data_IF_341614792528
#
_entry.id   IF_341614792528
#
_cell.length_a   1.000
_cell.length_b   1.000
_cell.length_c   1.000
_cell.angle_alpha   90.00
_cell.angle_beta   90.00
_cell.angle_gamma   90.00
#
_symmetry.space_group_name_H-M   'P 1'
#
loop_
_entity.id
_entity.type
_entity.pdbx_description
1 polymer ?
#
# COMPACT_ATOMS: atom_id res chain seq x y z
N UNK A 1 10.16 22.38 6.10
CA UNK A 1 9.27 22.50 4.46
C UNK A 1 8.16 22.02 5.03
N UNK A 2 7.03 22.97 4.69
CA UNK A 2 5.51 22.71 5.21
C UNK A 2 4.81 21.70 4.80
N UNK A 3 3.62 21.42 4.98
CA UNK A 3 2.50 19.97 4.57
C UNK A 3 2.10 20.21 3.33
N UNK A 4 2.26 22.04 2.97
CA UNK A 4 1.69 22.19 1.22
C UNK A 4 2.87 22.18 0.24
N UNK A 5 3.72 22.81 0.64
CA UNK A 5 5.00 22.74 0.19
C UNK A 5 5.71 21.22 0.29
N UNK A 6 5.19 20.00 1.10
CA UNK A 6 5.71 18.73 0.90
C UNK A 6 5.18 17.90 -0.11
N UNK A 7 3.68 18.56 -0.32
CA UNK A 7 2.82 17.63 -0.62
C UNK A 7 2.57 18.47 -2.07
N UNK A 8 2.99 19.44 -2.87
CA UNK A 8 3.57 20.27 -4.03
C UNK A 8 4.45 19.67 -4.29
N UNK A 9 5.63 19.94 -3.74
CA UNK A 9 6.96 19.26 -4.40
C UNK A 9 7.07 18.10 -4.63
N UNK A 10 6.58 17.10 -3.73
CA UNK A 10 6.90 15.80 -3.57
C UNK A 10 5.88 14.81 -4.46
N UNK A 11 4.78 15.18 -4.67
CA UNK A 11 3.04 14.98 -4.97
C UNK A 11 2.47 13.69 -3.90
N UNK A 12 2.93 14.45 -2.62
CA UNK A 12 2.29 13.49 -1.70
C UNK A 12 1.01 13.96 -1.15
N UNK A 13 0.66 12.91 -1.01
CA UNK A 13 -0.98 13.75 -0.58
C UNK A 13 -1.37 14.15 0.71
N UNK A 14 -2.15 15.13 0.98
CA UNK A 14 -2.30 15.77 2.56
C UNK A 14 -2.96 14.69 3.65
N UNK A 15 -3.48 13.45 2.78
CA UNK A 15 -4.45 12.74 3.91
C UNK A 15 -2.80 12.23 4.04
N UNK A 16 -1.94 11.63 3.52
CA UNK A 16 -1.09 10.58 4.22
C UNK A 16 -0.14 11.36 5.20
N UNK A 17 -0.13 13.05 4.45
CA UNK A 17 1.17 13.61 5.49
C UNK A 17 0.42 14.18 6.82
N UNK A 18 -0.58 14.17 6.84
CA UNK A 18 -1.94 14.12 7.91
C UNK A 18 -1.54 13.03 8.94
N UNK A 19 -1.65 11.74 8.01
CA UNK A 19 -1.66 10.40 8.89
C UNK A 19 -0.09 10.05 9.51
N UNK A 20 0.95 10.29 8.43
CA UNK A 20 1.92 10.73 8.96
C UNK A 20 2.12 11.62 10.53
N UNK A 21 1.30 12.66 10.70
CA UNK A 21 1.34 13.35 11.78
C UNK A 21 1.00 13.07 12.63
N UNK A 22 0.10 12.63 12.67
CA UNK A 22 -1.37 11.41 13.50
C UNK A 22 -0.41 10.44 13.85
N UNK A 23 0.63 9.79 13.82
CA UNK A 23 1.03 8.64 14.30
C UNK A 23 1.98 8.99 14.93
N UNK A 24 2.71 10.40 15.08
CA UNK A 24 3.44 10.79 16.06
C UNK A 24 4.99 10.11 15.96
N UNK A 25 5.83 9.56 14.85
CA UNK A 25 6.50 8.86 14.30
C UNK A 25 7.51 9.86 14.53
N UNK A 26 7.49 10.81 14.28
CA UNK A 26 9.03 11.81 14.36
C UNK A 26 8.70 12.35 16.09
N UNK A 27 9.95 12.71 16.63
CA UNK A 27 10.51 12.72 18.12
C UNK A 27 9.77 14.22 18.27
N UNK A 28 9.79 14.34 19.10
CA UNK A 28 8.95 15.59 19.66
C UNK A 28 9.25 16.99 19.42
N UNK A 29 10.12 17.50 18.53
CA UNK A 29 11.05 18.35 18.41
C UNK A 29 11.08 19.07 17.26
N UNK A 30 9.92 19.29 16.45
CA UNK A 30 9.39 19.65 14.70
C UNK A 30 8.63 20.79 15.17
N UNK A 31 8.19 21.06 16.61
CA UNK A 31 7.18 22.58 16.10
C UNK A 31 7.90 24.09 16.21
N UNK A 32 8.39 24.23 15.43
CA UNK A 32 9.06 25.86 15.52
C UNK A 32 7.41 26.42 14.52
N UNK A 33 7.25 27.39 16.26
CA UNK A 33 6.29 28.56 16.14
C UNK A 33 4.76 27.35 15.32
N UNK A 34 4.43 26.56 15.99
CA UNK A 34 3.01 26.56 15.44
C UNK A 34 2.52 25.19 14.01
N UNK A 35 3.99 25.54 13.32
CA UNK A 35 3.52 24.51 12.14
C UNK A 35 4.28 23.45 12.35
N UNK A 36 4.46 22.28 12.07
CA UNK A 36 5.38 21.20 11.32
C UNK A 36 6.15 21.79 10.17
N UNK A 37 7.33 20.77 10.47
CA UNK A 37 8.54 21.65 9.84
C UNK A 37 8.95 20.09 9.02
N UNK A 38 8.98 19.49 7.34
CA UNK A 38 9.14 18.20 7.20
C UNK A 38 10.83 18.60 6.58
N UNK A 39 11.62 17.45 6.96
CA UNK A 39 13.08 16.81 6.62
C UNK A 39 13.39 16.25 5.82
N UNK A 40 14.79 15.72 5.50
CA UNK A 40 14.73 14.78 4.50
C UNK A 40 14.82 13.15 5.18
N UNK A 41 14.60 13.37 6.24
CA UNK A 41 14.54 11.96 7.09
C UNK A 41 12.74 11.66 6.92
N UNK A 42 12.26 12.30 7.25
CA UNK A 42 10.75 12.65 6.89
C UNK A 42 10.28 11.92 5.87
N UNK A 43 10.82 12.72 4.51
CA UNK A 43 10.50 12.48 3.06
C UNK A 43 11.18 10.88 3.09
N UNK A 44 11.91 10.50 3.72
CA UNK A 44 12.42 8.63 3.73
C UNK A 44 11.66 8.16 4.08
N UNK A 45 10.77 8.50 4.97
CA UNK A 45 9.69 7.38 5.98
C UNK A 45 8.47 7.80 5.23
N UNK A 46 8.23 9.28 4.35
CA UNK A 46 6.94 8.96 3.76
C UNK A 46 6.90 8.68 2.14
N UNK A 47 8.05 8.10 1.16
CA UNK A 47 8.26 7.35 0.58
C UNK A 47 8.11 6.10 0.83
N UNK A 48 8.21 5.61 2.00
CA UNK A 48 8.39 3.82 2.58
C UNK A 48 6.43 4.20 2.68
N UNK A 49 6.31 5.46 3.39
CA UNK A 49 4.44 4.89 3.70
C UNK A 49 3.90 4.91 2.26
N UNK A 50 3.95 5.73 1.43
CA UNK A 50 3.38 5.29 -0.13
C UNK A 50 3.07 4.31 -0.62
N UNK A 51 4.98 3.59 -0.59
CA UNK A 51 5.18 2.46 -0.93
C UNK A 51 4.54 1.17 -0.81
N UNK A 52 3.72 1.32 0.53
CA UNK A 52 3.22 0.32 1.25
C UNK A 52 1.22 0.36 1.33
N UNK A 53 1.39 1.88 0.84
CA UNK A 53 0.20 2.08 0.61
C UNK A 53 -0.22 1.93 -1.06
N UNK A 54 0.76 1.85 -2.22
CA UNK A 54 0.82 1.73 -3.11
C UNK A 54 0.42 0.14 -3.35
N UNK A 55 0.97 -1.17 -2.30
CA UNK A 55 1.16 -2.22 -2.11
C UNK A 55 -0.72 -2.53 -1.56
N UNK A 56 -1.15 -1.41 -1.38
CA UNK A 56 -2.57 -1.69 -0.37
C UNK A 56 -2.37 -2.58 0.62
N UNK A 57 -1.62 -1.72 1.39
CA UNK A 57 -1.44 -1.91 2.99
C UNK A 57 -2.66 -0.94 3.62
N UNK A 58 -3.72 -1.45 4.87
CA UNK A 58 -4.68 -0.25 5.30
C UNK A 58 -3.47 0.33 6.11
N UNK A 59 -4.12 1.93 6.59
CA UNK A 59 -3.14 2.95 7.17
C UNK A 59 -3.15 1.92 8.45
N UNK A 60 -3.67 1.84 9.17
CA UNK A 60 -3.63 0.42 10.34
C UNK A 60 -2.33 -0.45 10.39
N UNK A 61 -1.86 -0.85 9.39
CA UNK A 61 -0.78 -1.90 8.97
C UNK A 61 0.74 -1.34 8.60
N UNK A 62 0.17 0.12 7.95
CA UNK A 62 1.07 1.13 7.88
C UNK A 62 2.04 1.42 8.72
N UNK A 63 0.64 1.74 9.89
CA UNK A 63 1.48 2.63 11.55
C UNK A 63 2.32 1.38 12.15
N UNK A 64 1.82 0.55 12.15
CA UNK A 64 2.48 -0.90 12.91
C UNK A 64 3.57 -1.57 12.06
N UNK A 65 3.78 -1.27 10.71
CA UNK A 65 5.36 -1.46 10.12
C UNK A 65 5.84 -0.34 10.51
N UNK A 66 5.91 0.92 10.41
CA UNK A 66 6.38 2.20 10.64
C UNK A 66 6.87 2.33 11.82
N UNK A 67 6.41 1.81 13.07
CA UNK A 67 6.48 1.84 14.46
C UNK A 67 7.81 0.63 14.42
N UNK A 68 7.33 -0.56 13.98
CA UNK A 68 8.56 -1.46 13.82
C UNK A 68 10.14 -1.22 13.14
N UNK A 69 10.09 -0.24 12.32
CA UNK A 69 10.75 -0.14 11.34
C UNK A 69 11.78 0.89 12.54
N UNK A 70 11.38 2.30 13.49
CA UNK A 70 12.03 2.76 13.95
C UNK A 70 12.59 2.25 15.43
N UNK A 71 12.16 1.36 15.45
CA UNK A 71 13.27 0.69 17.31
C UNK A 71 13.93 -0.16 16.32
N UNK A 72 14.96 -0.43 17.26
CA UNK A 72 16.47 -0.53 17.05
C UNK A 72 16.97 -2.41 16.87
N UNK A 73 16.33 -3.23 17.37
CA UNK A 73 16.95 -4.34 17.84
C UNK A 73 16.24 -5.73 17.35
N UNK A 74 15.30 -5.89 16.99
CA UNK A 74 14.64 -7.30 16.18
C UNK A 74 13.07 -6.79 15.56
N UNK A 75 13.24 -5.76 14.94
CA UNK A 75 12.14 -5.05 14.59
C UNK A 75 11.96 -5.39 12.89
N UNK A 76 13.16 -5.30 12.29
CA UNK A 76 13.53 -6.06 10.72
C UNK A 76 13.05 -7.16 10.79
N UNK A 77 13.48 -8.10 11.60
CA UNK A 77 12.67 -9.48 10.67
C UNK A 77 10.85 -9.17 11.00
N UNK A 78 10.09 -8.87 11.67
CA UNK A 78 8.89 -8.49 12.27
C UNK A 78 8.41 -7.48 11.26
N UNK A 79 9.34 -6.30 10.33
CA UNK A 79 8.79 -6.11 9.00
C UNK A 79 8.99 -6.75 7.89
N UNK A 80 9.90 -7.53 7.93
CA UNK A 80 9.65 -8.71 7.00
C UNK A 80 8.81 -9.98 6.79
N UNK A 81 8.46 -9.93 8.14
CA UNK A 81 7.23 -11.05 7.95
C UNK A 81 6.16 -10.17 7.67
N UNK A 82 5.66 -9.00 8.37
CA UNK A 82 4.16 -8.37 7.55
C UNK A 82 4.49 -8.48 5.99
N UNK A 83 5.34 -8.01 5.45
CA UNK A 83 5.55 -8.15 4.04
C UNK A 83 5.50 -9.63 3.32
N UNK A 84 6.11 -10.39 4.37
CA UNK A 84 5.70 -11.59 3.21
C UNK A 84 4.48 -12.43 3.42
N UNK A 85 3.36 -11.53 4.62
CA UNK A 85 2.43 -12.05 5.00
C UNK A 85 0.96 -11.44 3.89
N UNK A 86 1.52 -10.19 3.60
CA UNK A 86 0.82 -9.45 2.54
C UNK A 86 1.03 -10.33 1.21
N UNK A 87 2.48 -10.40 1.00
CA UNK A 87 2.76 -10.79 -0.64
C UNK A 87 1.69 -12.17 -0.40
N UNK A 88 2.03 -13.25 0.69
CA UNK A 88 1.26 -14.52 0.40
C UNK A 88 -0.44 -14.08 -0.28
N UNK A 89 -0.94 -13.30 0.89
CA UNK A 89 -2.57 -12.52 0.32
C UNK A 89 -2.53 -12.27 -0.91
N UNK A 90 -1.67 -11.21 -1.43
CA UNK A 90 -1.88 -11.18 -2.89
C UNK A 90 -1.77 -12.13 -4.36
N UNK A 91 -0.63 -13.08 -3.74
CA UNK A 91 -0.87 -14.26 -4.62
C UNK A 91 -2.24 -15.15 -4.17
N UNK A 92 -2.60 -15.39 -3.50
CA UNK A 92 -4.04 -15.98 -3.24
C UNK A 92 -5.16 -15.63 -3.65
N UNK A 93 -4.90 -14.41 -3.97
CA UNK A 93 -6.02 -13.24 -4.92
C UNK A 93 -5.60 -13.53 -6.41
N UNK A 94 -4.38 -13.15 -6.39
CA UNK A 94 -4.09 -13.64 -7.86
C UNK A 94 -4.38 -15.35 -8.58
N UNK A 95 -4.40 -16.26 -7.48
CA UNK A 95 -4.71 -17.49 -7.81
C UNK A 95 -5.96 -17.89 -7.83
N UNK A 96 -6.87 -17.04 -6.89
CA UNK A 96 -8.76 -16.64 -6.80
C UNK A 96 -9.39 -16.36 -8.17
N UNK A 97 -8.65 -15.07 -8.68
CA UNK A 97 -8.75 -14.24 -9.88
C UNK A 97 -8.43 -14.86 -11.03
N UNK A 98 -7.56 -16.38 -11.34
CA UNK A 98 -6.96 -16.75 -12.03
C UNK A 98 -7.94 -17.65 -12.64
N UNK A 99 -8.93 -18.64 -11.27
CA UNK A 99 -10.07 -19.60 -11.38
C UNK A 99 -11.43 -18.81 -11.70
N UNK A 100 -11.44 -17.47 -11.38
CA UNK A 100 -12.83 -16.79 -11.43
C UNK A 100 -12.28 -16.48 -13.20
N UNK A 101 -11.28 -16.47 -13.45
CA UNK A 101 -11.31 -16.05 -15.41
C UNK A 101 -11.28 -16.99 -15.99
N UNK A 102 -10.97 -18.53 -15.03
CA UNK A 102 -11.13 -19.59 -16.49
C UNK A 102 -12.63 -20.62 -16.74
N UNK A 103 -13.23 -19.94 -15.40
CA UNK A 103 -14.15 -20.12 -15.45
C UNK A 103 -15.49 -19.07 -16.07
N UNK A 104 -15.12 -18.09 -16.66
CA UNK A 104 -15.88 -17.01 -17.33
C UNK A 104 -15.19 -17.82 -18.57
N UNK A 105 -14.03 -17.88 -19.26
CA UNK A 105 -13.70 -18.49 -20.52
C UNK A 105 -13.99 -19.75 -20.77
N UNK A 106 -14.35 -20.36 -19.85
CA UNK A 106 -15.31 -22.15 -20.41
C UNK A 106 -16.89 -21.35 -20.92
N UNK A 107 -17.60 -20.19 -19.97
CA UNK A 107 -18.55 -20.32 -20.33
C UNK A 107 -18.75 -19.36 -21.59
N UNK A 108 -17.87 -18.79 -22.41
CA UNK A 108 -17.60 -17.54 -23.44
C UNK A 108 -17.50 -19.03 -24.59
N UNK A 109 -16.55 -20.16 -23.62
CA UNK A 109 -16.27 -20.74 -24.78
C UNK A 109 -17.54 -21.83 -25.25
N UNK A 110 -18.04 -22.44 -24.50
CA UNK A 110 -19.94 -23.31 -24.40
C UNK A 110 -21.05 -22.07 -25.27
N UNK A 111 -20.86 -21.12 -25.05
CA UNK A 111 -21.83 -20.16 -26.07
C UNK A 111 -21.26 -19.99 -27.21
N UNK A 112 -20.31 -19.90 -27.69
CA UNK A 112 -19.73 -20.07 -28.66
C UNK A 112 -20.13 -21.62 -29.43
N UNK A 113 -19.83 -22.30 -28.93
CA UNK A 113 -19.33 -23.42 -29.75
C UNK A 113 -21.10 -24.03 -30.36
N UNK A 114 -22.24 -23.79 -29.22
CA UNK A 114 -23.12 -23.84 -29.34
C UNK A 114 -23.84 -22.88 -30.71
N UNK A 115 -23.71 -21.47 -30.93
CA UNK A 115 -24.17 -21.10 -32.21
C UNK A 115 -23.12 -21.60 -33.18
N UNK A 116 -22.03 -21.68 -33.34
CA UNK A 116 -21.67 -22.70 -34.49
C UNK A 116 -21.69 -24.25 -34.71
N UNK A 117 -22.64 -24.48 -33.87
CA UNK A 117 -23.53 -26.29 -34.30
C UNK A 117 -24.66 -25.48 -34.74
N UNK A 118 -25.46 -24.10 -34.47
CA UNK A 118 -26.69 -24.21 -34.72
C UNK A 118 -26.18 -23.52 -36.62
N UNK A 119 -25.04 -23.00 -36.65
CA UNK A 119 -25.07 -22.85 -38.28
C UNK A 119 -24.77 -24.01 -38.74
N UNK A 120 -24.78 -24.89 -38.61
CA UNK A 120 -24.14 -25.84 -39.76
C UNK A 120 -25.35 -27.28 -40.00
N UNK A 121 -26.25 -26.64 -39.07
CA UNK A 121 -27.12 -27.34 -38.91
C UNK A 121 -28.53 -26.87 -39.77
#
# INVERSE_FOLDING_TARGET
MTIDEASQRYHIPLEILHEYERWGLCGAVKKVIGSWQYDDTDLERLSIIMTLHDIGFESSEIETYMKLLLEKSDAKAQCLNILERKRQSILADIHFREKQLSHLDYLRYSIRKNQDTKRTI
#
